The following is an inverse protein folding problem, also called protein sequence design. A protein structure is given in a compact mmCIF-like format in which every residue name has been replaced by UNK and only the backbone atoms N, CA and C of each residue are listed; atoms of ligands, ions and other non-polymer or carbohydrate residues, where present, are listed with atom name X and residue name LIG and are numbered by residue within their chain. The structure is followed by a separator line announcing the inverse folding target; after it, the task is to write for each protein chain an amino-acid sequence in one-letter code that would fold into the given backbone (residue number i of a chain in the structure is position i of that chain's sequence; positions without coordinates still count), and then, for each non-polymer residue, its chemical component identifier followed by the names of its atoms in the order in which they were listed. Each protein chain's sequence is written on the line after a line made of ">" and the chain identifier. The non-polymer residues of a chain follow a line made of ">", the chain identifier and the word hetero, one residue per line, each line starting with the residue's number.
data_IF_673997545672
#
_entry.id   IF_673997545672
#
_cell.length_a   1.000
_cell.length_b   1.000
_cell.length_c   1.000
_cell.angle_alpha   90.00
_cell.angle_beta   90.00
_cell.angle_gamma   90.00
#
_symmetry.space_group_name_H-M   'P 1'
#
loop_
_entity.id
_entity.type
_entity.pdbx_description
1 polymer ?
#
# COMPACT_ATOMS: atom_id res chain seq x y z
N UNK A 1 -5.53 -26.73 18.71
CA UNK A 1 -5.16 -26.99 16.91
C UNK A 1 -4.91 -25.32 16.82
N UNK A 2 -3.87 -25.18 16.99
CA UNK A 2 -3.17 -23.68 16.81
C UNK A 2 -2.02 -23.81 15.31
N UNK A 3 -2.76 -24.42 14.14
CA UNK A 3 -1.52 -24.51 13.26
C UNK A 3 -1.12 -23.57 12.07
N UNK A 4 -1.93 -22.67 12.37
CA UNK A 4 -1.56 -21.17 11.56
C UNK A 4 -0.43 -20.15 11.91
N UNK A 5 -0.93 -19.84 12.95
CA UNK A 5 -0.20 -18.64 13.99
C UNK A 5 1.38 -18.92 14.38
N UNK A 6 1.77 -20.61 14.11
CA UNK A 6 3.11 -21.10 14.67
C UNK A 6 4.16 -20.88 13.67
N UNK A 7 3.03 -21.54 12.33
CA UNK A 7 3.87 -22.06 11.30
C UNK A 7 4.24 -20.83 10.77
N UNK A 8 4.04 -19.68 10.85
CA UNK A 8 4.44 -18.31 9.69
C UNK A 8 5.00 -17.49 10.46
N UNK A 9 4.97 -17.42 12.12
CA UNK A 9 6.03 -16.99 12.88
C UNK A 9 7.26 -17.57 13.09
N UNK A 10 6.92 -19.32 13.03
CA UNK A 10 8.69 -19.55 12.56
C UNK A 10 9.23 -19.76 11.71
N UNK A 11 8.97 -19.14 10.28
CA UNK A 11 9.58 -18.79 8.84
C UNK A 11 10.38 -17.36 8.96
N UNK A 12 8.63 -16.66 9.27
CA UNK A 12 9.22 -14.99 9.53
C UNK A 12 9.84 -14.74 10.29
N UNK A 13 10.23 -14.99 11.67
CA UNK A 13 10.71 -14.04 12.81
C UNK A 13 12.35 -14.75 12.82
N UNK A 14 12.61 -15.65 12.25
CA UNK A 14 14.23 -16.01 11.62
C UNK A 14 14.60 -15.28 10.63
N UNK A 15 14.22 -15.35 9.78
CA UNK A 15 14.49 -14.54 8.60
C UNK A 15 14.50 -13.19 9.23
N UNK A 16 13.88 -12.43 9.76
CA UNK A 16 13.77 -11.25 10.21
C UNK A 16 15.13 -11.16 11.31
N UNK A 17 14.77 -12.12 12.22
CA UNK A 17 15.81 -11.73 12.61
C UNK A 17 17.60 -11.73 12.08
N UNK A 18 17.61 -12.72 10.74
CA UNK A 18 18.87 -12.95 10.49
C UNK A 18 19.14 -11.70 9.26
N UNK A 19 17.64 -10.84 8.75
CA UNK A 19 18.29 -9.63 7.89
C UNK A 19 18.41 -8.74 8.98
N UNK A 20 18.07 -8.37 10.07
CA UNK A 20 18.18 -7.13 10.97
C UNK A 20 18.53 -7.78 12.37
N UNK A 21 19.75 -8.43 12.62
CA UNK A 21 20.45 -9.07 13.68
C UNK A 21 20.42 -7.80 14.60
N UNK A 22 20.44 -6.46 14.03
CA UNK A 22 20.90 -5.44 15.27
C UNK A 22 19.52 -4.77 15.32
N UNK A 23 18.37 -4.96 14.93
CA UNK A 23 16.76 -4.57 15.41
C UNK A 23 16.45 -5.18 16.76
N UNK A 24 15.81 -4.48 17.97
CA UNK A 24 15.10 -4.54 18.65
C UNK A 24 14.04 -5.18 18.83
N UNK A 25 13.40 -6.23 19.74
CA UNK A 25 12.56 -7.37 19.89
C UNK A 25 11.22 -6.70 19.03
N UNK A 26 11.16 -5.21 19.55
CA UNK A 26 10.31 -4.28 19.35
C UNK A 26 9.94 -3.68 17.56
N UNK A 27 10.82 -3.98 17.58
CA UNK A 27 11.37 -3.39 15.84
C UNK A 27 10.73 -4.91 15.16
N UNK A 28 10.93 -6.00 15.41
CA UNK A 28 10.43 -6.91 14.73
C UNK A 28 9.38 -7.42 14.80
N UNK A 29 8.61 -7.55 15.84
CA UNK A 29 7.42 -7.23 16.39
C UNK A 29 6.41 -6.35 15.48
N UNK A 30 7.03 -4.86 14.91
CA UNK A 30 6.79 -3.79 14.33
C UNK A 30 6.20 -3.85 12.90
N UNK A 31 7.13 -4.86 12.16
CA UNK A 31 7.84 -5.20 11.13
C UNK A 31 7.17 -6.24 10.43
N UNK A 32 7.19 -7.33 11.61
CA UNK A 32 6.20 -8.54 11.07
C UNK A 32 4.73 -8.23 11.36
N UNK A 33 3.91 -7.20 12.33
CA UNK A 33 2.96 -6.61 11.92
C UNK A 33 2.35 -6.12 10.80
N UNK A 34 3.36 -4.99 9.93
CA UNK A 34 3.45 -4.38 9.12
C UNK A 34 3.66 -5.72 7.95
N UNK A 35 4.23 -6.68 7.85
CA UNK A 35 4.13 -7.30 6.60
C UNK A 35 2.79 -8.20 6.76
N UNK A 36 2.17 -8.46 7.86
CA UNK A 36 0.86 -9.21 7.70
C UNK A 36 -0.17 -8.39 7.30
N UNK A 37 -0.41 -6.98 7.78
CA UNK A 37 -1.02 -5.71 7.07
C UNK A 37 -0.90 -5.49 5.31
N UNK A 38 -0.20 -5.54 4.95
CA UNK A 38 0.35 -5.34 3.68
C UNK A 38 -0.09 -6.80 2.92
N UNK A 39 0.60 -7.73 3.45
CA UNK A 39 -0.13 -9.08 2.62
C UNK A 39 -1.27 -8.91 2.10
N UNK A 40 -2.71 -8.82 3.65
CA UNK A 40 -3.83 -8.98 3.68
C UNK A 40 -4.35 -7.51 2.66
N UNK A 41 -3.16 -6.49 2.51
CA UNK A 41 -4.22 -5.14 1.83
C UNK A 41 -3.61 -6.18 0.14
N UNK A 42 -2.85 -6.52 0.09
CA UNK A 42 -2.17 -7.66 -1.53
C UNK A 42 -3.56 -8.67 -1.60
N UNK A 43 -3.74 -9.01 -0.78
CA UNK A 43 -4.47 -10.31 -1.03
C UNK A 43 -5.89 -10.17 -1.76
N UNK A 44 -6.46 -8.43 -1.34
CA UNK A 44 -7.99 -8.38 -1.23
C UNK A 44 -7.92 -7.35 -2.73
N UNK A 45 -6.55 -6.66 -2.94
CA UNK A 45 -6.31 -6.27 -3.87
C UNK A 45 -6.41 -7.08 -5.15
N UNK A 46 -5.52 -8.60 -4.75
CA UNK A 46 -5.62 -9.30 -5.94
C UNK A 46 -7.27 -10.14 -6.13
N UNK A 47 -7.87 -10.53 -5.16
CA UNK A 47 -9.17 -10.78 -5.48
C UNK A 47 -10.03 -10.00 -5.77
N UNK A 48 -10.13 -8.48 -5.59
CA UNK A 48 -11.09 -7.77 -6.12
C UNK A 48 -11.07 -7.67 -7.81
N UNK A 49 -9.34 -7.77 -8.02
CA UNK A 49 -9.36 -7.93 -9.75
C UNK A 49 -9.38 -9.31 -10.12
N UNK A 50 -9.69 -10.47 -9.22
CA UNK A 50 -9.68 -11.55 -10.03
C UNK A 50 -11.46 -11.52 -10.06
N UNK A 51 -11.81 -10.82 -9.24
CA UNK A 51 -13.54 -11.19 -9.09
C UNK A 51 -14.41 -9.79 -10.40
N UNK A 52 -13.29 -8.91 -10.65
CA UNK A 52 -13.62 -7.85 -11.59
C UNK A 52 -13.28 -8.34 -12.82
N UNK A 53 -12.23 -9.64 -13.03
CA UNK A 53 -12.16 -10.04 -14.70
C UNK A 53 -13.21 -11.09 -14.82
N UNK A 54 -13.72 -11.86 -13.79
CA UNK A 54 -14.74 -12.77 -13.43
C UNK A 54 -16.11 -12.01 -13.72
N UNK A 55 -16.64 -11.34 -13.89
CA UNK A 55 -17.69 -10.38 -13.62
C UNK A 55 -17.68 -9.63 -15.37
N UNK A 56 -16.68 -9.30 -15.51
CA UNK A 56 -16.85 -8.74 -17.12
C UNK A 56 -16.49 -9.96 -18.34
N UNK A 57 -16.10 -10.72 -17.72
CA UNK A 57 -16.04 -12.29 -18.58
C UNK A 57 -17.18 -13.05 -19.09
N UNK A 58 -18.25 -12.80 -17.67
CA UNK A 58 -19.55 -13.36 -17.74
C UNK A 58 -20.32 -12.39 -17.98
N UNK A 59 -20.16 -11.45 -19.07
CA UNK A 59 -21.10 -10.24 -19.56
C UNK A 59 -22.24 -9.86 -18.66
N UNK A 60 -22.02 -10.16 -17.33
CA UNK A 60 -22.63 -9.13 -15.73
C UNK A 60 -22.57 -7.76 -16.50
N UNK A 61 -22.99 -7.37 -17.06
CA UNK A 61 -23.69 -5.69 -17.27
C UNK A 61 -22.50 -4.71 -17.10
N UNK A 62 -22.82 -3.91 -17.27
CA UNK A 62 -21.43 -2.53 -17.09
C UNK A 62 -20.35 -2.70 -16.33
N UNK A 63 -19.38 -2.36 -17.16
CA UNK A 63 -18.14 -2.45 -16.26
C UNK A 63 -18.17 -1.32 -14.78
N UNK A 64 -18.97 -0.50 -14.38
CA UNK A 64 -19.32 -0.22 -13.30
C UNK A 64 -19.64 -1.27 -12.34
N UNK A 65 -21.07 -2.13 -12.86
CA UNK A 65 -21.55 -2.79 -11.97
C UNK A 65 -20.71 -3.84 -11.69
N UNK A 66 -19.87 -4.66 -12.29
CA UNK A 66 -18.50 -5.41 -12.49
C UNK A 66 -17.77 -4.81 -11.59
N UNK A 67 -17.39 -3.52 -11.41
CA UNK A 67 -16.06 -2.85 -10.48
C UNK A 67 -17.24 -3.00 -8.58
N UNK A 68 -18.52 -2.30 -8.83
CA UNK A 68 -18.98 -2.69 -7.41
C UNK A 68 -19.45 -3.95 -7.31
N UNK A 69 -19.81 -5.02 -7.84
CA UNK A 69 -19.67 -6.73 -7.95
C UNK A 69 -18.59 -6.89 -6.91
N UNK A 70 -17.26 -6.61 -8.02
CA UNK A 70 -16.09 -6.93 -7.62
C UNK A 70 -15.63 -6.80 -5.83
N UNK A 71 -15.98 -5.37 -5.91
CA UNK A 71 -15.86 -4.96 -4.37
C UNK A 71 -16.60 -4.86 -3.01
N UNK A 72 -17.78 -5.39 -3.81
CA UNK A 72 -18.75 -5.70 -2.88
C UNK A 72 -18.43 -7.16 -2.58
N UNK A 73 -18.31 -8.49 -3.37
CA UNK A 73 -16.98 -9.72 -2.92
C UNK A 73 -16.17 -9.41 -2.22
N UNK A 74 -15.40 -8.49 -1.98
CA UNK A 74 -13.89 -8.30 -1.53
C UNK A 74 -14.39 -8.12 -0.20
N UNK A 75 -15.02 -6.97 -0.30
CA UNK A 75 -15.67 -6.69 1.60
C UNK A 75 -16.50 -7.76 2.07
N UNK A 76 -17.03 -8.44 1.63
CA UNK A 76 -17.79 -9.44 2.29
C UNK A 76 -16.85 -10.58 2.71
N UNK A 77 -15.85 -10.63 1.64
CA UNK A 77 -14.70 -11.76 2.53
C UNK A 77 -13.89 -10.81 3.62
N UNK A 78 -13.54 -9.72 3.39
CA UNK A 78 -12.92 -9.00 4.64
C UNK A 78 -13.41 -9.55 6.17
N UNK A 79 -15.13 -8.65 5.90
CA UNK A 79 -15.84 -9.22 7.36
C UNK A 79 -15.59 -10.23 7.64
N UNK A 80 -15.96 -11.79 6.74
CA UNK A 80 -15.52 -13.43 7.23
C UNK A 80 -14.42 -13.48 8.08
N UNK A 81 -13.39 -12.97 7.03
CA UNK A 81 -11.85 -12.86 7.70
C UNK A 81 -11.83 -12.23 9.17
N UNK A 82 -12.39 -10.89 8.86
CA UNK A 82 -12.04 -10.19 9.96
C UNK A 82 -12.62 -11.01 11.51
N UNK A 83 -13.94 -11.74 11.55
CA UNK A 83 -14.71 -12.95 11.99
C UNK A 83 -13.71 -13.86 12.90
N UNK A 84 -13.28 -14.76 11.13
CA UNK A 84 -12.88 -15.78 11.52
C UNK A 84 -11.42 -15.44 12.30
N UNK A 85 -10.70 -14.62 12.17
CA UNK A 85 -9.51 -14.06 13.00
C UNK A 85 -10.00 -14.00 14.27
N UNK A 86 -10.91 -13.01 14.63
CA UNK A 86 -11.73 -13.13 16.01
C UNK A 86 -11.62 -13.98 16.58
N UNK A 87 -12.00 -14.91 16.17
CA UNK A 87 -12.68 -16.85 16.84
C UNK A 87 -10.67 -17.50 16.86
N UNK A 88 -9.64 -16.98 15.78
CA UNK A 88 -8.74 -18.34 15.55
C UNK A 88 -7.76 -17.61 16.54
N UNK A 89 -7.29 -16.13 16.66
CA UNK A 89 -6.00 -16.09 16.88
C UNK A 89 -6.35 -15.25 18.56
N UNK A 90 -7.60 -15.40 19.12
CA UNK A 90 -7.80 -15.33 20.76
C UNK A 90 -7.69 -13.37 20.76
N UNK A 91 -8.00 -12.69 19.29
CA UNK A 91 -8.48 -10.92 19.49
C UNK A 91 -9.54 -10.41 19.34
N UNK A 92 -9.82 -9.75 19.50
CA UNK A 92 -11.23 -8.17 19.60
C UNK A 92 -10.85 -8.27 17.45
N UNK A 93 -11.82 -8.67 16.98
CA UNK A 93 -11.63 -7.83 15.76
C UNK A 93 -12.00 -6.33 15.87
N UNK A 94 -11.45 -5.70 14.80
CA UNK A 94 -11.50 -4.44 14.33
C UNK A 94 -11.84 -4.22 12.76
N UNK A 95 -12.96 -2.95 13.09
CA UNK A 95 -13.56 -2.37 11.77
C UNK A 95 -12.43 -1.64 11.06
N UNK A 96 -10.88 -0.61 11.54
CA UNK A 96 -10.12 -1.18 10.41
C UNK A 96 -9.06 -1.57 9.80
N UNK A 97 -9.14 -3.07 10.37
CA UNK A 97 -8.35 -3.82 9.29
C UNK A 97 -9.16 -4.33 7.98
N UNK A 98 -10.72 -4.58 8.42
CA UNK A 98 -11.73 -4.58 7.28
C UNK A 98 -11.59 -3.34 6.24
N UNK A 99 -11.58 -2.03 7.08
CA UNK A 99 -11.20 -0.87 5.69
C UNK A 99 -9.61 -0.71 5.33
N UNK A 100 -8.54 -1.50 5.75
CA UNK A 100 -7.51 -1.40 5.09
C UNK A 100 -7.46 -2.79 3.70
N UNK A 101 -8.11 -3.46 4.65
CA UNK A 101 -8.32 -4.53 3.28
C UNK A 101 -9.05 -4.09 2.21
N UNK A 102 -10.74 -3.30 2.35
CA UNK A 102 -11.02 -2.50 1.49
C UNK A 102 -10.40 -1.48 0.41
N UNK A 103 -9.36 -0.77 1.38
CA UNK A 103 -8.55 0.20 0.74
C UNK A 103 -7.05 -1.09 -0.43
N UNK A 104 -7.28 -1.97 -0.39
CA UNK A 104 -6.48 -2.89 -1.29
C UNK A 104 -7.68 -3.40 -2.38
N UNK A 105 -8.71 -3.56 -2.66
CA UNK A 105 -9.84 -3.61 -3.39
C UNK A 105 -9.73 -2.33 -4.02
N UNK A 106 -9.97 -1.11 -3.33
CA UNK A 106 -9.88 -0.24 -4.23
C UNK A 106 -8.92 0.13 -5.13
N UNK A 107 -7.66 -0.21 -4.44
CA UNK A 107 -6.50 0.09 -5.34
C UNK A 107 -6.18 -0.54 -6.52
N UNK A 108 -6.54 -1.79 -6.56
CA UNK A 108 -7.06 -2.86 -7.62
C UNK A 108 -7.62 -2.12 -8.44
N UNK A 109 -8.86 -1.44 -8.61
CA UNK A 109 -10.03 -1.37 -9.27
C UNK A 109 -9.43 -0.10 -9.78
N UNK A 110 -9.01 0.94 -8.98
CA UNK A 110 -8.14 2.39 -9.61
C UNK A 110 -7.54 1.79 -10.43
N UNK A 111 -6.35 0.75 -10.15
CA UNK A 111 -5.47 0.22 -10.95
C UNK A 111 -5.83 0.00 -12.62
N UNK A 112 -6.71 -1.36 -12.23
CA UNK A 112 -7.60 -1.11 -13.31
C UNK A 112 -8.66 -0.72 -14.54
N UNK A 113 -8.99 0.52 -13.73
CA UNK A 113 -9.67 1.33 -14.16
C UNK A 113 -8.79 2.76 -15.03
N UNK A 114 -7.87 2.83 -14.77
CA UNK A 114 -6.83 4.24 -14.73
C UNK A 114 -5.61 3.89 -15.36
N UNK A 115 -5.20 2.35 -15.45
CA UNK A 115 -3.78 2.04 -15.39
C UNK A 115 -2.36 2.63 -15.24
N UNK A 116 -1.53 2.54 -16.19
CA UNK A 116 -0.46 3.33 -15.55
C UNK A 116 -0.67 4.72 -15.92
N UNK A 117 -1.94 5.56 -15.88
CA UNK A 117 -1.75 6.92 -15.56
C UNK A 117 -2.19 7.40 -13.63
N UNK A 118 -2.78 5.95 -13.74
CA UNK A 118 -2.99 6.41 -11.82
C UNK A 118 -1.53 6.05 -11.61
N UNK A 119 -0.78 5.15 -11.76
CA UNK A 119 0.66 5.11 -11.12
C UNK A 119 1.48 6.24 -11.52
N UNK A 120 1.15 6.60 -12.36
CA UNK A 120 2.31 7.89 -12.94
C UNK A 120 1.80 9.02 -12.31
N UNK A 121 0.20 9.55 -12.20
CA UNK A 121 -0.22 10.50 -11.40
C UNK A 121 0.45 10.45 -9.95
N UNK A 122 0.05 9.35 -9.15
CA UNK A 122 0.32 9.21 -7.76
C UNK A 122 1.77 9.76 -7.48
N UNK A 123 2.86 8.98 -8.84
CA UNK A 123 4.02 9.15 -8.38
C UNK A 123 4.60 10.52 -8.43
N UNK A 124 4.03 11.25 -9.44
CA UNK A 124 4.15 12.59 -9.51
C UNK A 124 3.53 13.51 -8.22
N UNK A 125 2.64 13.03 -7.96
CA UNK A 125 1.78 13.63 -6.97
C UNK A 125 3.08 13.90 -5.37
N UNK A 126 3.33 12.36 -5.21
CA UNK A 126 4.00 11.85 -4.41
C UNK A 126 5.68 13.36 -4.53
N UNK A 127 6.27 13.24 -5.38
CA UNK A 127 7.37 14.15 -5.67
C UNK A 127 6.98 15.52 -5.53
N UNK A 128 5.77 16.16 -5.94
CA UNK A 128 5.27 17.14 -5.55
C UNK A 128 5.56 17.83 -4.39
N UNK A 129 4.66 16.72 -3.66
CA UNK A 129 4.22 16.46 -2.12
C UNK A 129 6.40 17.28 -1.31
N UNK A 130 6.70 16.04 -1.67
CA UNK A 130 8.19 15.89 -1.26
C UNK A 130 9.33 17.30 -1.67
N UNK A 131 8.80 17.37 -2.80
CA UNK A 131 9.49 18.83 -3.45
C UNK A 131 9.15 20.44 -2.66
N UNK A 132 7.36 20.60 -2.02
CA UNK A 132 7.13 21.48 -2.06
C UNK A 132 6.90 21.43 0.08
N UNK A 133 6.70 20.36 0.38
CA UNK A 133 6.65 20.50 1.79
C UNK A 133 8.74 20.11 2.11
N UNK A 134 9.37 19.50 1.42
CA UNK A 134 10.76 19.57 1.97
C UNK A 134 11.72 20.80 1.67
N UNK A 135 10.95 21.46 0.31
CA UNK A 135 11.91 23.07 0.20
C UNK A 135 10.95 23.96 1.34
N UNK A 136 9.66 23.67 2.00
CA UNK A 136 9.01 24.72 2.53
C UNK A 136 10.09 24.54 4.33
N UNK A 137 9.86 23.25 4.60
CA UNK A 137 10.94 23.20 5.70
C UNK A 137 12.18 23.08 5.79
N UNK A 138 12.91 23.37 4.49
CA UNK A 138 14.42 23.86 4.47
C UNK A 138 14.54 25.39 4.76
N UNK A 139 13.29 25.96 4.38
CA UNK A 139 13.18 27.53 4.42
C UNK A 139 12.85 27.99 5.81
N UNK A 140 11.89 27.01 6.36
CA UNK A 140 11.65 27.14 8.24
C UNK A 140 13.23 26.84 8.96
N UNK A 141 13.23 25.71 9.02
CA UNK A 141 14.65 25.02 9.65
C UNK A 141 16.01 26.43 9.17
N UNK A 142 15.86 27.14 8.58
CA UNK A 142 17.14 27.80 8.08
C UNK A 142 16.98 29.26 8.20
N UNK A 143 15.70 29.77 8.47
CA UNK A 143 14.85 30.66 9.65
C UNK A 143 15.14 30.39 11.10
N UNK A 144 14.94 29.44 11.06
CA UNK A 144 15.22 28.62 12.91
C UNK A 144 16.72 28.43 13.18
N UNK A 145 17.37 28.66 12.28
CA UNK A 145 18.99 27.79 12.54
C UNK A 145 19.05 26.43 13.04
N UNK A 146 17.88 26.01 12.90
CA UNK A 146 18.03 24.68 12.68
C UNK A 146 18.48 23.32 11.30
N UNK A 147 19.34 22.66 11.71
CA UNK A 147 19.98 21.58 10.30
C UNK A 147 18.90 21.00 9.82
N UNK A 148 18.41 20.97 8.69
CA UNK A 148 17.48 19.95 7.68
C UNK A 148 18.22 18.45 7.54
N UNK A 149 19.57 18.33 7.99
CA UNK A 149 19.93 16.99 7.59
C UNK A 149 19.84 16.51 6.23
N UNK A 150 19.21 15.31 6.39
CA UNK A 150 18.64 14.27 4.70
C UNK A 150 18.28 15.38 4.06
N UNK A 151 17.62 16.49 4.30
CA UNK A 151 16.19 17.10 3.64
C UNK A 151 16.85 18.06 2.28
N UNK A 152 18.82 18.15 2.49
CA UNK A 152 19.08 18.75 1.69
C UNK A 152 19.66 18.02 0.15
N UNK A 153 19.09 16.45 0.91
CA UNK A 153 19.68 15.61 -0.80
C UNK A 153 18.01 14.97 -1.21
N UNK A 154 17.24 14.96 -0.40
CA UNK A 154 15.80 14.20 -0.51
C UNK A 154 15.08 15.07 -1.71
N UNK A 155 15.22 16.35 -1.07
CA UNK A 155 14.12 17.42 -1.47
C UNK A 155 14.83 17.86 -3.27
N UNK A 156 16.07 18.05 -3.58
CA UNK A 156 16.51 18.31 -5.28
C UNK A 156 16.05 17.04 -5.69
N UNK A 157 16.14 15.61 -5.25
CA UNK A 157 16.43 14.56 -5.84
C UNK A 157 14.68 14.42 -6.52
N UNK A 158 13.70 14.99 -5.00
CA UNK A 158 12.69 15.36 -5.50
C UNK A 158 11.98 15.70 -6.93
N UNK A 159 12.77 17.21 -6.73
CA UNK A 159 13.01 17.92 -7.83
C UNK A 159 13.26 17.57 -9.33
N UNK A 160 14.55 17.00 -9.33
CA UNK A 160 15.15 16.42 -9.98
C UNK A 160 14.25 15.04 -11.00
N UNK A 161 13.56 14.17 -10.27
CA UNK A 161 12.47 13.42 -10.70
C UNK A 161 11.80 13.86 -11.54
N UNK A 162 11.09 14.99 -10.78
CA UNK A 162 9.91 15.40 -11.51
C UNK A 162 10.54 16.18 -13.32
N UNK A 163 12.07 16.91 -12.66
CA UNK A 163 11.99 17.32 -14.08
C UNK A 163 12.93 16.59 -15.07
N UNK A 164 13.31 15.47 -14.66
CA UNK A 164 13.77 14.00 -15.93
C UNK A 164 12.05 13.70 -16.29
N UNK A 165 11.01 13.28 -15.69
CA UNK A 165 9.86 13.40 -15.89
C UNK A 165 9.53 13.90 -16.82
N UNK A 166 9.45 15.32 -16.98
CA UNK A 166 8.71 16.02 -17.66
C UNK A 166 10.09 15.97 -19.09
N UNK A 167 10.78 16.07 -18.89
CA UNK A 167 11.85 15.47 -19.80
C UNK A 167 11.13 14.49 -20.80
N UNK A 168 11.31 13.62 -20.46
CA UNK A 168 10.48 12.19 -20.75
C UNK A 168 9.37 11.93 -21.72
N UNK A 169 8.42 12.71 -21.00
CA UNK A 169 7.09 12.89 -21.39
C UNK A 169 7.27 13.57 -22.91
N UNK A 170 7.75 14.65 -23.20
CA UNK A 170 8.19 15.55 -24.25
C UNK A 170 8.90 14.97 -25.47
N UNK A 171 9.94 13.79 -25.16
CA UNK A 171 9.89 13.29 -26.07
C UNK A 171 9.50 11.86 -26.61
N UNK A 172 8.47 11.35 -25.73
CA UNK A 172 7.61 10.19 -26.24
C UNK A 172 6.31 10.89 -27.10
N UNK A 173 6.37 12.01 -27.64
CA UNK A 173 5.26 12.51 -28.24
C UNK A 173 5.93 13.26 -29.48
N UNK A 174 7.12 12.87 -30.18
CA UNK A 174 7.28 12.71 -31.41
C UNK A 174 7.71 11.42 -32.26
#
# INVERSE_FOLDING_TARGET
>A
ETWSAESTAGFVMPLLGWLMPWATPAQIAFFHGLGRKAAHFTEYAILSALWYRAFVRGRSGSRRTAELGAFAVAIACAIVDEVHQSVTASRIGSPLDVLLDATGAIAALATIAYGWRLVTAITAGLFWLAAIGGAAFLIVNHIAGVDSGPLWFTTPLAIAALLFRHYLGRHSSR
#
